data_IF_133210329241
#
_entry.id   IF_133210329241
#
_cell.length_a   1.000
_cell.length_b   1.000
_cell.length_c   1.000
_cell.angle_alpha   90.00
_cell.angle_beta   90.00
_cell.angle_gamma   90.00
#
_symmetry.space_group_name_H-M   'P 1'
#
loop_
_entity.id
_entity.type
_entity.pdbx_description
1 polymer ?
#
# COMPACT_ATOMS: atom_id res chain seq x y z
N UNK A 1 3.37 4.28 -15.84
CA UNK A 1 2.96 3.93 -14.88
C UNK A 1 3.45 3.82 -13.92
N UNK A 2 2.85 4.46 -12.31
CA UNK A 2 3.48 4.76 -11.13
C UNK A 2 3.47 3.06 -10.45
N UNK A 3 4.21 2.92 -9.60
CA UNK A 3 4.45 1.53 -8.68
C UNK A 3 3.38 1.99 -7.84
N UNK A 4 2.81 0.25 -7.21
CA UNK A 4 2.39 0.56 -6.14
C UNK A 4 3.10 -0.18 -5.24
N UNK A 5 2.80 0.19 -3.99
CA UNK A 5 3.42 -1.05 -2.73
C UNK A 5 3.77 -2.19 -2.73
N UNK A 6 3.11 -2.58 -3.99
CA UNK A 6 3.54 -4.33 -3.62
C UNK A 6 4.58 -4.51 -4.62
N UNK A 7 4.67 -3.53 -5.61
CA UNK A 7 6.04 -3.77 -6.46
C UNK A 7 7.19 -3.26 -6.03
N UNK A 8 6.99 -1.89 -5.49
CA UNK A 8 7.85 -1.18 -4.56
C UNK A 8 8.79 -2.09 -3.10
N UNK A 9 7.86 -2.94 -2.84
CA UNK A 9 8.22 -3.55 -1.52
C UNK A 9 8.34 -4.73 -1.69
N UNK A 10 8.22 -5.67 -3.13
CA UNK A 10 8.47 -6.82 -3.50
C UNK A 10 7.66 -7.94 -2.76
N UNK A 11 6.12 -7.86 -2.18
CA UNK A 11 5.81 -8.07 -1.01
C UNK A 11 5.33 -9.65 -1.66
N UNK A 12 4.85 -9.87 -2.84
CA UNK A 12 4.41 -10.53 -3.28
C UNK A 12 2.79 -11.02 -3.17
N UNK A 13 2.59 -10.16 -2.57
CA UNK A 13 0.73 -10.34 -2.68
C UNK A 13 -0.12 -9.57 -3.21
N UNK A 14 0.03 -9.19 -4.38
CA UNK A 14 -0.63 -8.82 -5.15
C UNK A 14 -1.79 -10.07 -6.30
N UNK A 15 -2.44 -9.45 -6.67
CA UNK A 15 -3.41 -10.63 -7.56
C UNK A 15 -2.45 -11.70 -8.54
N UNK A 16 -2.28 -12.77 -8.38
CA UNK A 16 -1.58 -13.75 -9.19
C UNK A 16 -0.24 -13.40 -8.91
N UNK A 17 0.10 -13.08 -7.27
CA UNK A 17 1.48 -13.00 -6.64
C UNK A 17 1.65 -14.20 -6.61
N UNK A 18 3.09 -13.94 -5.91
CA UNK A 18 3.99 -15.58 -5.81
C UNK A 18 3.66 -15.67 -4.03
N UNK A 19 3.28 -15.11 -3.38
CA UNK A 19 2.51 -14.99 -1.72
C UNK A 19 0.95 -14.96 -1.75
N UNK A 20 0.45 -15.31 -2.67
CA UNK A 20 -0.90 -15.15 -2.45
C UNK A 20 -1.93 -16.08 -2.06
N UNK A 21 -1.06 -17.13 -2.41
CA UNK A 21 -1.46 -18.82 -1.90
C UNK A 21 -1.08 -18.92 -0.61
N UNK A 22 -0.20 -18.42 0.25
CA UNK A 22 0.07 -19.11 1.51
C UNK A 22 0.07 -17.81 2.31
N UNK A 23 -0.29 -16.11 2.16
CA UNK A 23 -0.70 -15.26 2.71
C UNK A 23 -1.76 -14.35 2.55
N UNK A 24 -2.58 -15.12 1.54
CA UNK A 24 -3.41 -14.42 1.09
C UNK A 24 -3.56 -13.04 0.02
N UNK A 25 -4.32 -12.53 -0.81
CA UNK A 25 -4.11 -11.27 -1.61
C UNK A 25 -4.04 -10.11 -0.16
N UNK A 26 -3.34 -9.03 -0.41
CA UNK A 26 -3.08 -8.16 -0.04
C UNK A 26 -4.14 -7.17 0.23
N UNK A 27 -4.86 -7.06 1.24
CA UNK A 27 -6.31 -5.99 1.21
C UNK A 27 -6.12 -4.65 0.75
N UNK A 28 -4.87 -4.21 0.04
CA UNK A 28 -4.64 -2.53 -0.63
C UNK A 28 -4.72 -2.95 -2.05
N UNK A 29 -4.73 -4.25 -2.82
CA UNK A 29 -4.50 -4.42 -3.69
C UNK A 29 -6.18 -4.68 -4.67
N UNK A 30 -7.17 -5.26 -3.78
CA UNK A 30 -8.98 -5.82 -3.78
C UNK A 30 -9.13 -4.41 -3.66
N UNK A 31 -8.38 -3.50 -2.75
CA UNK A 31 -9.53 -2.26 -2.41
C UNK A 31 -9.74 -1.33 -3.35
N UNK A 32 -10.54 -1.26 -4.57
CA UNK A 32 -11.14 -0.57 -5.87
C UNK A 32 -11.66 0.58 -5.15
N UNK A 33 -12.14 0.64 -3.85
CA UNK A 33 -12.72 1.80 -3.33
C UNK A 33 -11.78 3.35 -3.33
N UNK A 34 -10.47 3.36 -3.50
CA UNK A 34 -9.08 4.02 -3.22
C UNK A 34 -9.05 3.98 -4.66
N UNK A 35 -9.13 3.22 -5.43
CA UNK A 35 -8.72 3.24 -6.99
C UNK A 35 -8.01 4.61 -7.47
N UNK A 36 -7.14 4.69 -8.31
CA UNK A 36 -6.80 5.91 -9.39
C UNK A 36 -6.16 7.14 -7.60
N UNK A 37 -6.24 6.84 -6.92
CA UNK A 37 -5.55 7.54 -5.43
C UNK A 37 -4.23 7.94 -5.72
N UNK A 38 -3.21 9.12 -5.92
CA UNK A 38 -2.29 9.28 -6.12
C UNK A 38 -1.65 8.57 -7.44
N UNK A 39 -2.69 7.82 -8.02
CA UNK A 39 -2.48 7.16 -9.85
C UNK A 39 -2.20 6.25 -9.58
N UNK A 40 -2.00 4.98 -8.61
CA UNK A 40 -1.92 3.79 -7.78
C UNK A 40 -3.79 3.24 -8.83
N UNK A 41 -3.11 1.95 -8.52
CA UNK A 41 -4.04 0.46 -8.87
C UNK A 41 -4.39 0.04 -7.47
N UNK A 42 -6.11 0.21 -7.15
CA UNK A 42 -6.59 -0.01 -6.34
C UNK A 42 -6.46 0.74 -4.66
N UNK A 43 -5.99 0.64 -3.53
CA UNK A 43 -5.26 1.54 -2.70
C UNK A 43 -3.59 1.33 -2.76
N UNK A 44 -3.34 0.81 -3.98
CA UNK A 44 -1.43 0.44 -3.64
C UNK A 44 -1.00 1.73 -3.81
N UNK A 45 -0.89 2.78 -4.21
CA UNK A 45 -0.89 4.02 -3.94
C UNK A 45 -1.25 4.90 -2.28
N UNK A 46 -2.08 4.58 -1.60
CA UNK A 46 -2.97 4.78 -0.55
C UNK A 46 -3.21 3.57 0.58
N UNK A 47 -2.18 2.76 0.63
CA UNK A 47 -2.26 1.46 1.53
C UNK A 47 -2.31 1.96 2.49
N UNK A 48 -1.55 3.27 3.08
CA UNK A 48 -1.16 3.82 4.41
C UNK A 48 -3.05 3.66 5.27
N UNK A 49 -3.50 4.19 4.13
CA UNK A 49 -5.44 3.99 4.71
C UNK A 49 -6.20 2.70 5.16
N UNK A 50 -5.41 1.81 4.43
CA UNK A 50 -5.76 0.75 4.61
C UNK A 50 -5.82 -0.50 5.64
N UNK A 51 -6.54 -1.03 6.61
CA UNK A 51 -6.07 -2.04 7.44
C UNK A 51 -5.59 -3.58 7.10
N UNK A 52 -5.23 -3.87 7.86
CA UNK A 52 -4.98 -5.53 7.36
C UNK A 52 -3.88 -5.68 6.42
N UNK A 53 -3.22 -4.63 6.01
CA UNK A 53 -1.93 -4.80 5.37
C UNK A 53 -0.67 -6.20 5.99
N UNK A 54 -0.19 -6.55 5.39
CA UNK A 54 1.11 -7.36 6.04
C UNK A 54 2.35 -6.49 5.46
N UNK A 55 2.61 -5.50 6.38
CA UNK A 55 3.89 -4.72 5.37
C UNK A 55 4.98 -5.20 6.69
N UNK A 56 6.18 -5.07 5.78
CA UNK A 56 7.29 -5.53 6.66
C UNK A 56 7.07 -7.24 7.31
N UNK A 57 6.26 -7.90 7.26
CA UNK A 57 5.97 -8.96 7.38
C UNK A 57 5.37 -8.95 8.53
N UNK A 58 4.59 -7.95 9.14
CA UNK A 58 3.67 -7.94 10.23
C UNK A 58 2.26 -7.35 9.59
N UNK A 59 1.46 -7.79 10.47
CA UNK A 59 -0.13 -7.15 9.97
C UNK A 59 -0.33 -6.07 10.70
N UNK A 60 -0.89 -4.99 10.06
CA UNK A 60 -0.80 -3.84 10.34
C UNK A 60 -2.00 -3.79 10.99
N UNK A 61 -2.41 -3.04 12.48
CA UNK A 61 -3.30 -3.19 12.87
C UNK A 61 -4.17 -2.40 12.49
N UNK A 62 -4.81 -0.83 13.83
CA UNK A 62 -6.00 0.04 13.23
C UNK A 62 -5.06 1.09 12.20
N UNK A 63 -6.18 1.88 11.64
CA UNK A 63 -5.38 3.02 10.71
C UNK A 63 -4.35 3.89 11.72
N UNK A 64 -4.89 4.47 13.16
CA UNK A 64 -4.15 5.19 13.75
C UNK A 64 -2.86 4.56 13.94
N UNK A 65 -2.94 3.53 14.36
CA UNK A 65 -1.77 2.99 14.79
C UNK A 65 -0.70 2.30 13.54
N UNK A 66 -1.34 2.21 12.23
CA UNK A 66 -0.45 2.40 10.85
C UNK A 66 0.19 3.54 10.33
N UNK A 67 -0.81 4.87 10.40
CA UNK A 67 -0.18 6.02 9.96
C UNK A 67 0.88 6.60 10.90
N UNK A 68 1.01 6.07 12.52
CA UNK A 68 2.04 6.77 12.86
C UNK A 68 3.29 5.78 12.27
N UNK A 69 3.22 5.08 11.83
CA UNK A 69 4.51 3.45 11.23
C UNK A 69 4.20 3.74 9.79
N UNK A 70 3.75 4.56 9.20
CA UNK A 70 4.03 5.02 7.73
C UNK A 70 4.50 5.94 7.47
N UNK A 71 4.72 7.18 8.48
CA UNK A 71 5.29 8.21 7.94
C UNK A 71 7.04 7.69 7.63
N UNK A 72 7.24 6.52 8.39
CA UNK A 72 8.50 5.89 8.18
C UNK A 72 9.00 4.99 6.72
N UNK A 73 7.76 5.11 6.34
CA UNK A 73 7.59 4.08 5.26
C UNK A 73 8.41 4.62 4.19
N UNK A 74 9.80 3.36 3.35
CA UNK A 74 10.04 4.22 2.36
C UNK A 74 9.06 4.50 1.34
N UNK A 75 7.93 3.85 1.08
CA UNK A 75 6.95 3.79 -0.06
C UNK A 75 6.18 5.30 0.41
N UNK A 76 6.13 5.03 1.35
CA UNK A 76 4.89 6.80 1.97
C UNK A 76 5.59 7.93 1.27
N UNK A 77 7.07 7.97 1.59
CA UNK A 77 7.58 9.18 1.58
C UNK A 77 7.73 9.15 -0.04
N UNK A 78 8.63 7.81 -0.70
CA UNK A 78 8.14 7.95 -2.64
C UNK A 78 7.06 8.54 -2.90
N UNK A 79 5.81 8.00 -2.52
CA UNK A 79 4.31 8.76 -3.02
C UNK A 79 4.28 10.37 -2.64
N UNK A 80 5.01 10.84 -1.67
CA UNK A 80 4.52 11.86 -1.16
C UNK A 80 5.51 12.90 -1.71
N UNK A 81 6.37 12.45 -2.67
CA UNK A 81 7.62 12.79 -3.09
C UNK A 81 7.26 13.01 -4.80
N UNK A 82 6.55 11.96 -4.88
CA UNK A 82 6.19 11.60 -6.68
C UNK A 82 4.64 12.65 -6.88
N UNK A 83 4.05 12.66 -5.66
CA UNK A 83 2.80 13.74 -6.04
C UNK A 83 3.05 15.42 -5.72
N UNK A 84 4.01 15.18 -4.78
CA UNK A 84 4.32 16.81 -4.13
C UNK A 84 3.12 17.68 -3.34
N UNK A 85 2.53 18.20 -4.50
CA UNK A 85 1.64 19.41 -3.72
C UNK A 85 -0.12 18.71 -4.37
N UNK A 86 -0.09 17.83 -5.52
CA UNK A 86 -1.12 16.83 -5.25
C UNK A 86 -0.94 16.01 -4.50
N UNK A 87 -0.45 15.20 -3.59
CA UNK A 87 -0.62 14.27 -2.73
C UNK A 87 -1.77 14.25 -2.14
N UNK A 88 -2.16 13.00 -2.04
CA UNK A 88 -3.68 12.56 -1.31
C UNK A 88 -3.24 11.66 0.41
N UNK A 89 -3.51 12.41 1.14
CA UNK A 89 -3.14 11.87 2.19
C UNK A 89 -4.17 10.19 3.10
#
# INVERSE_FOLDING_TARGET
MKENCWEVMDCGREPGGAKEKDLGVCAAATNFTHNGKNGGKGAGRYCWKVAGTLCGGKVQGSFVDKMANCSMCKFFQQVKTEEATVFQA
#
